data_IF_858308623737
#
_entry.id   IF_858308623737
#
_cell.length_a   1.000
_cell.length_b   1.000
_cell.length_c   1.000
_cell.angle_alpha   90.00
_cell.angle_beta   90.00
_cell.angle_gamma   90.00
#
_symmetry.space_group_name_H-M   'P 1'
#
loop_
_entity.id
_entity.type
_entity.pdbx_description
1 polymer ?
#
# COMPACT_ATOMS: atom_id res chain seq x y z
N UNK A 1 -11.65 1.06 -24.88
CA UNK A 1 -12.20 1.12 -23.64
C UNK A 1 -10.92 1.41 -22.56
N UNK A 2 -10.95 2.67 -21.45
CA UNK A 2 -10.12 2.81 -20.87
C UNK A 2 -9.74 2.05 -19.49
N UNK A 3 -9.06 1.50 -19.50
CA UNK A 3 -8.46 0.26 -18.83
C UNK A 3 -8.81 1.25 -17.56
N UNK A 4 -9.13 0.18 -16.08
CA UNK A 4 -9.56 0.92 -14.86
C UNK A 4 -8.01 1.22 -13.94
N UNK A 5 -6.99 0.74 -14.52
CA UNK A 5 -5.55 0.87 -14.34
C UNK A 5 -5.16 2.33 -14.72
N UNK A 6 -5.14 2.39 -15.84
CA UNK A 6 -5.61 3.75 -16.46
C UNK A 6 -6.20 5.15 -15.53
N UNK A 7 -7.34 5.14 -15.40
CA UNK A 7 -8.32 5.54 -14.42
C UNK A 7 -7.31 6.15 -13.43
N UNK A 8 -6.75 4.71 -12.21
CA UNK A 8 -6.38 4.73 -11.13
C UNK A 8 -5.14 5.63 -11.11
N UNK A 9 -4.40 5.24 -11.97
CA UNK A 9 -2.92 5.92 -12.60
C UNK A 9 -3.13 7.37 -12.68
N UNK A 10 -4.35 7.70 -13.20
CA UNK A 10 -3.96 9.47 -13.65
C UNK A 10 -4.89 10.14 -12.29
N UNK A 11 -5.80 9.49 -11.48
CA UNK A 11 -5.99 9.79 -10.69
C UNK A 11 -4.76 10.10 -9.14
N UNK A 12 -4.29 8.48 -9.14
CA UNK A 12 -3.04 9.28 -8.24
C UNK A 12 -1.88 10.21 -8.94
N UNK A 13 -1.55 10.79 -10.09
CA UNK A 13 -0.62 11.05 -10.06
C UNK A 13 -1.03 12.44 -9.90
N UNK A 14 -2.39 12.94 -10.06
CA UNK A 14 -3.18 14.47 -9.23
C UNK A 14 -3.03 14.57 -7.55
N UNK A 15 -3.17 12.84 -7.17
CA UNK A 15 -3.13 13.00 -5.69
C UNK A 15 -1.50 13.35 -5.29
N UNK A 16 -0.65 12.80 -6.10
CA UNK A 16 1.44 13.23 -5.82
C UNK A 16 0.94 14.34 -5.77
N UNK A 17 1.02 15.02 -7.01
CA UNK A 17 1.20 16.79 -7.27
C UNK A 17 0.64 17.04 -6.30
N UNK A 18 -0.95 16.81 -5.34
CA UNK A 18 -1.59 17.80 -4.58
C UNK A 18 -0.47 17.57 -3.34
N UNK A 19 -0.35 16.01 -2.82
CA UNK A 19 0.50 15.96 -2.07
C UNK A 19 2.21 16.77 -1.53
N UNK A 20 2.66 16.36 -2.60
CA UNK A 20 3.76 17.41 -2.53
C UNK A 20 4.29 18.60 -2.56
N UNK A 21 2.35 19.55 -2.30
CA UNK A 21 2.52 20.90 -1.95
C UNK A 21 2.31 20.57 -0.70
N UNK A 22 1.84 19.60 0.33
CA UNK A 22 1.40 19.92 1.64
C UNK A 22 3.03 19.63 2.29
N UNK A 23 3.99 18.99 1.79
CA UNK A 23 4.91 18.56 2.71
C UNK A 23 6.39 18.51 2.00
N UNK A 24 7.39 19.01 2.25
CA UNK A 24 8.62 18.60 1.35
C UNK A 24 9.08 17.45 1.38
N UNK A 25 9.46 16.82 0.40
CA UNK A 25 9.93 15.58 0.32
C UNK A 25 11.03 15.09 1.37
N UNK A 26 12.07 16.62 1.94
CA UNK A 26 13.10 15.85 2.82
C UNK A 26 12.56 15.93 3.89
N UNK A 27 11.78 16.39 4.67
CA UNK A 27 10.86 16.19 5.58
C UNK A 27 10.54 14.58 5.97
N UNK A 28 9.38 14.40 4.72
CA UNK A 28 9.14 13.03 4.49
C UNK A 28 10.12 12.03 4.70
N UNK A 29 11.12 12.04 3.95
CA UNK A 29 12.49 10.97 4.42
C UNK A 29 12.54 11.33 5.72
N UNK A 30 12.98 12.30 6.17
CA UNK A 30 13.34 12.47 7.48
C UNK A 30 12.63 11.72 8.78
N UNK A 31 11.34 11.93 8.59
CA UNK A 31 10.41 10.96 9.40
C UNK A 31 9.95 9.34 9.20
N UNK A 32 10.38 9.15 8.02
CA UNK A 32 10.84 7.75 7.60
C UNK A 32 11.64 7.16 7.93
N UNK A 33 13.00 7.85 7.92
CA UNK A 33 14.20 7.74 8.42
C UNK A 33 13.70 6.38 9.94
N UNK A 34 13.04 7.87 10.87
CA UNK A 34 13.08 6.82 12.55
C UNK A 34 12.22 6.26 12.86
N UNK A 35 11.54 5.40 11.43
CA UNK A 35 10.55 4.56 11.62
C UNK A 35 11.44 2.82 11.54
N UNK A 36 10.93 1.99 13.15
CA UNK A 36 11.37 0.24 12.65
C UNK A 36 10.99 -0.02 11.59
N UNK A 37 12.14 -1.15 10.96
CA UNK A 37 12.25 -1.60 10.21
C UNK A 37 11.68 -3.12 10.46
N UNK A 38 10.78 -3.36 9.36
CA UNK A 38 10.62 -5.15 9.37
C UNK A 38 10.86 -5.85 8.03
N UNK A 39 11.83 -7.11 8.47
CA UNK A 39 12.07 -7.49 6.98
C UNK A 39 11.31 -8.68 6.39
N UNK A 40 10.04 -7.70 5.76
CA UNK A 40 9.12 -8.33 5.22
C UNK A 40 9.49 -9.42 4.37
N UNK A 41 10.76 -9.44 3.42
CA UNK A 41 11.07 -10.91 2.74
C UNK A 41 11.18 -11.80 3.37
N UNK A 42 12.30 -11.41 4.54
CA UNK A 42 12.96 -11.91 5.49
C UNK A 42 11.88 -12.84 5.99
N UNK A 43 10.65 -12.84 6.31
CA UNK A 43 9.39 -12.83 6.85
C UNK A 43 8.66 -14.33 6.16
N UNK A 44 8.51 -13.51 4.77
CA UNK A 44 7.69 -14.79 3.85
C UNK A 44 8.54 -15.89 3.56
N UNK A 45 10.04 -16.05 2.98
CA UNK A 45 11.43 -16.55 3.54
C UNK A 45 11.38 -17.95 4.36
N UNK A 46 11.36 -17.40 5.80
CA UNK A 46 11.94 -18.03 6.63
C UNK A 46 10.18 -18.85 6.76
N UNK A 47 9.27 -18.26 6.58
CA UNK A 47 7.99 -19.44 6.81
C UNK A 47 7.97 -20.41 5.12
N UNK A 48 8.50 -19.99 4.47
CA UNK A 48 8.70 -21.05 3.39
C UNK A 48 9.79 -22.27 3.73
N UNK A 49 10.91 -21.56 4.19
CA UNK A 49 11.95 -22.19 4.73
C UNK A 49 11.92 -23.50 5.69
N UNK A 50 10.65 -22.85 6.63
CA UNK A 50 9.98 -24.00 7.49
C UNK A 50 8.87 -25.33 6.81
N UNK A 51 8.71 -25.23 5.89
CA UNK A 51 7.74 -25.48 4.96
C UNK A 51 6.29 -24.98 5.65
N UNK A 52 6.00 -24.11 6.10
CA UNK A 52 5.11 -23.25 6.44
C UNK A 52 4.09 -22.69 5.29
N UNK A 53 2.93 -22.24 5.07
CA UNK A 53 2.29 -20.72 4.56
C UNK A 53 2.75 -19.60 4.82
N UNK A 54 3.22 -19.24 3.66
CA UNK A 54 3.65 -17.27 4.00
C UNK A 54 2.68 -16.81 3.85
N UNK A 55 1.61 -16.17 4.31
CA UNK A 55 0.38 -15.58 4.21
C UNK A 55 0.39 -13.77 4.17
N UNK A 56 0.54 -13.12 3.53
CA UNK A 56 0.40 -11.65 3.26
C UNK A 56 -1.29 -11.52 3.26
N UNK A 57 -1.82 -11.13 4.40
CA UNK A 57 -3.19 -10.94 4.82
C UNK A 57 -3.26 -9.34 4.53
N UNK A 58 -4.52 -9.16 3.37
CA UNK A 58 -4.44 -7.70 2.77
C UNK A 58 -5.82 -7.14 3.94
N UNK A 59 -6.04 -5.48 4.52
CA UNK A 59 -6.51 -5.19 5.13
C UNK A 59 -7.81 -4.49 4.14
N UNK A 60 -8.62 -4.21 3.61
CA UNK A 60 -8.97 -3.74 2.39
C UNK A 60 -10.69 -3.21 2.48
N UNK A 61 -11.30 -2.66 2.54
CA UNK A 61 -12.27 -1.51 2.80
C UNK A 61 -12.99 -2.13 1.24
N UNK A 62 -12.89 -2.07 0.38
CA UNK A 62 -13.25 -1.74 -1.15
C UNK A 62 -12.69 -2.18 -2.28
N UNK A 63 -12.89 -2.35 -3.18
CA UNK A 63 -12.26 -2.86 -4.89
C UNK A 63 -13.43 -2.19 -5.88
N UNK A 64 -12.49 -2.21 -6.93
CA UNK A 64 -13.67 -1.75 -8.05
C UNK A 64 -14.56 -2.49 -9.01
N UNK A 65 -14.08 -3.93 -8.53
CA UNK A 65 -14.94 -5.23 -9.22
C UNK A 65 -15.92 -5.39 -8.06
N UNK A 66 -15.70 -5.21 -6.38
CA UNK A 66 -16.85 -5.79 -5.80
C UNK A 66 -17.59 -4.81 -4.99
N UNK A 67 -17.13 -3.31 -5.19
CA UNK A 67 -17.47 -2.35 -4.66
C UNK A 67 -17.11 -2.21 -2.53
N UNK A 68 -17.96 -2.00 -1.99
CA UNK A 68 -17.74 -2.29 -0.21
C UNK A 68 -17.34 -3.77 -0.20
N UNK A 69 -16.13 -4.16 0.23
CA UNK A 69 -16.32 -5.84 0.93
C UNK A 69 -16.53 -5.38 2.26
N UNK A 70 -16.23 -4.41 3.58
CA UNK A 70 -16.88 -4.53 4.69
C UNK A 70 -17.14 -2.74 4.67
N UNK A 71 -18.28 -3.11 5.16
CA UNK A 71 -19.34 -2.12 6.09
C UNK A 71 -18.41 -1.35 7.01
N UNK A 72 -18.60 -2.13 8.16
CA UNK A 72 -17.85 -1.91 9.24
C UNK A 72 -16.41 -1.90 9.50
N UNK A 73 -15.47 -0.46 9.04
CA UNK A 73 -14.07 -0.73 8.80
C UNK A 73 -13.25 0.76 9.62
N UNK A 74 -13.21 0.29 10.87
CA UNK A 74 -12.50 1.12 11.72
C UNK A 74 -11.49 0.36 12.46
#
# INVERSE_FOLDING_TARGET
MSDILEKIIAVKREEVRAAEQSAPLEALRLEASSRDLRDFVGALRAKHANGEAAVIAEVKKASPSKGVLREHFV
#
